data_IF_579875397796
#
_entry.id   IF_579875397796
#
_cell.length_a   1.000
_cell.length_b   1.000
_cell.length_c   1.000
_cell.angle_alpha   90.00
_cell.angle_beta   90.00
_cell.angle_gamma   90.00
#
_symmetry.space_group_name_H-M   'P 1'
#
loop_
_entity.id
_entity.type
_entity.pdbx_description
1 polymer ?
#
# COMPACT_ATOMS: atom_id res chain seq x y z
N UNK A 1 -4.86 11.69 9.46
CA UNK A 1 -6.16 10.52 9.17
C UNK A 1 -4.79 9.16 8.94
N UNK A 2 -5.30 9.00 10.42
CA UNK A 2 -4.55 7.30 10.52
C UNK A 2 -5.60 6.70 11.75
N UNK A 3 -5.62 5.79 11.96
CA UNK A 3 -6.24 5.44 13.23
C UNK A 3 -6.02 5.64 14.80
N UNK A 4 -4.45 6.08 14.61
CA UNK A 4 -3.89 6.04 15.70
C UNK A 4 -3.27 4.74 16.38
N UNK A 5 -3.89 3.64 15.69
CA UNK A 5 -3.28 2.49 15.82
C UNK A 5 -3.32 1.41 15.00
N UNK A 6 -2.19 0.54 15.34
CA UNK A 6 -2.45 -0.04 13.51
C UNK A 6 -2.82 -0.80 12.82
N UNK A 7 -4.62 -0.89 13.51
CA UNK A 7 -5.51 -1.39 12.95
C UNK A 7 -5.11 -3.36 12.27
N UNK A 8 -4.69 -4.08 13.01
CA UNK A 8 -4.26 -5.02 12.39
C UNK A 8 -5.52 -6.04 12.27
N UNK A 9 -5.31 -6.57 11.13
CA UNK A 9 -4.16 -7.28 10.17
C UNK A 9 -4.74 -6.28 8.91
N UNK A 10 -5.34 -4.81 8.52
CA UNK A 10 -5.24 -4.13 7.56
C UNK A 10 -4.28 -4.56 7.02
N UNK A 11 -4.45 -4.04 5.44
CA UNK A 11 -3.24 -3.55 4.90
C UNK A 11 -1.82 -4.62 5.20
N UNK A 12 -2.74 -6.26 5.16
CA UNK A 12 -1.19 -7.10 5.71
C UNK A 12 -1.12 -7.98 4.59
N UNK A 13 -0.01 -8.77 4.24
CA UNK A 13 0.04 -9.97 3.86
C UNK A 13 -0.19 -11.50 4.87
N UNK A 14 -0.81 -12.57 4.84
CA UNK A 14 -0.53 -13.38 5.95
C UNK A 14 -1.01 -14.33 5.08
N UNK A 15 -0.17 -15.57 5.72
CA UNK A 15 0.35 -17.13 5.46
C UNK A 15 -0.34 -17.93 6.23
N UNK A 16 -1.83 -18.26 5.75
CA UNK A 16 -2.23 -19.24 6.42
C UNK A 16 -2.16 -21.04 6.21
N UNK A 17 -2.08 -21.44 7.36
CA UNK A 17 -2.41 -22.90 7.38
C UNK A 17 -3.32 -23.42 6.63
N UNK A 18 -3.70 -24.42 5.28
CA UNK A 18 -5.02 -24.63 4.93
C UNK A 18 -5.97 -25.32 5.57
N UNK A 19 -4.80 -26.34 6.03
CA UNK A 19 -5.45 -27.20 7.33
C UNK A 19 -6.04 -26.91 8.44
N UNK A 20 -5.59 -25.71 9.11
CA UNK A 20 -6.04 -25.25 10.32
C UNK A 20 -6.73 -24.35 10.26
N UNK A 21 -6.32 -22.92 9.14
CA UNK A 21 -6.86 -21.73 9.33
C UNK A 21 -6.03 -21.48 10.26
N UNK A 22 -5.07 -21.37 10.46
CA UNK A 22 -4.24 -20.80 11.73
C UNK A 22 -3.02 -19.88 10.87
N UNK A 23 -3.01 -18.56 11.55
CA UNK A 23 -1.58 -17.93 10.72
C UNK A 23 -0.31 -18.54 11.24
N UNK A 24 0.10 -18.93 10.13
CA UNK A 24 1.61 -19.30 10.20
C UNK A 24 2.50 -17.58 10.35
N UNK A 25 2.54 -17.08 9.99
CA UNK A 25 3.24 -15.69 9.99
C UNK A 25 2.34 -14.27 9.45
N UNK A 26 2.38 -13.11 9.37
CA UNK A 26 1.97 -11.84 8.81
C UNK A 26 3.26 -10.93 8.79
N UNK A 27 2.87 -9.67 7.74
CA UNK A 27 3.82 -8.92 7.29
C UNK A 27 2.62 -7.99 7.28
N UNK A 28 2.58 -6.95 7.73
CA UNK A 28 1.46 -5.61 8.08
C UNK A 28 2.70 -4.14 6.82
N UNK A 29 2.19 -3.85 6.23
CA UNK A 29 2.56 -3.06 5.16
C UNK A 29 2.29 -1.76 5.14
N UNK A 30 0.96 -1.40 5.96
CA UNK A 30 1.06 -0.28 5.54
C UNK A 30 0.08 0.13 6.82
N UNK A 31 0.44 0.31 8.52
CA UNK A 31 -0.28 0.53 9.57
C UNK A 31 -1.26 1.45 10.05
N UNK A 32 -2.27 1.16 9.85
CA UNK A 32 -3.84 2.44 10.20
C UNK A 32 -3.69 3.55 9.44
N UNK A 33 -3.70 2.56 8.45
CA UNK A 33 -3.93 3.30 6.61
C UNK A 33 -5.49 3.58 6.90
N UNK A 34 -5.90 4.86 6.10
CA UNK A 34 -7.31 5.46 6.10
C UNK A 34 -7.63 6.45 4.67
N UNK A 35 -6.61 6.31 4.04
CA UNK A 35 -6.28 7.48 2.79
C UNK A 35 -6.48 6.27 1.23
N UNK A 36 -7.12 5.15 2.01
CA UNK A 36 -7.54 4.37 0.71
C UNK A 36 -6.48 3.72 0.25
N UNK A 37 -5.41 3.46 0.52
CA UNK A 37 -4.44 2.93 -0.09
C UNK A 37 -3.92 1.96 0.32
N UNK A 38 -4.62 1.02 -0.66
CA UNK A 38 -5.15 -0.69 -0.10
C UNK A 38 -4.02 -1.34 -0.45
N UNK A 39 -3.45 -2.21 -0.32
CA UNK A 39 -1.97 -3.83 -0.10
C UNK A 39 -3.08 -4.99 -0.24
N UNK A 40 -4.05 -4.44 -1.50
CA UNK A 40 -4.81 -5.87 -1.29
C UNK A 40 -4.81 -6.59 -2.58
N UNK A 41 -4.22 -6.74 -3.55
CA UNK A 41 -3.76 -7.14 -4.75
C UNK A 41 -2.79 -8.22 -5.02
N UNK A 42 -2.84 -8.92 -5.98
CA UNK A 42 -1.61 -9.97 -5.77
C UNK A 42 -0.51 -10.02 -5.19
N UNK A 43 -0.08 -11.56 -4.43
CA UNK A 43 1.04 -11.86 -4.40
C UNK A 43 1.99 -12.79 -5.20
N UNK A 44 2.72 -12.29 -5.95
CA UNK A 44 3.62 -13.16 -7.01
C UNK A 44 4.72 -13.88 -6.21
N UNK A 45 4.51 -14.91 -6.61
CA UNK A 45 5.94 -15.88 -5.49
C UNK A 45 6.78 -16.03 -6.62
N UNK A 46 8.17 -15.98 -6.32
CA UNK A 46 9.15 -16.35 -6.93
C UNK A 46 9.93 -17.16 -6.69
N UNK A 47 10.44 -18.41 -7.33
CA UNK A 47 11.85 -19.00 -7.15
C UNK A 47 13.00 -18.73 -7.51
N UNK A 48 13.95 -18.08 -6.79
CA UNK A 48 15.26 -17.31 -7.66
C UNK A 48 16.69 -17.74 -6.81
N UNK A 49 17.45 -18.02 -7.35
CA UNK A 49 19.18 -18.70 -6.66
C UNK A 49 18.56 -19.02 -5.24
N UNK A 50 17.66 -20.03 -5.19
CA UNK A 50 17.49 -21.08 -4.28
C UNK A 50 17.04 -20.40 -2.81
N UNK A 51 16.02 -19.40 -3.25
CA UNK A 51 15.33 -18.86 -2.42
C UNK A 51 13.90 -18.83 -2.71
N UNK A 52 13.08 -18.17 -1.40
CA UNK A 52 11.61 -17.93 -1.83
C UNK A 52 11.19 -16.80 -1.52
N UNK A 53 11.00 -16.05 -2.45
CA UNK A 53 10.56 -14.42 -2.44
C UNK A 53 8.97 -14.17 -2.49
N UNK A 54 8.51 -13.46 -1.50
CA UNK A 54 6.91 -12.73 -2.19
C UNK A 54 6.62 -11.48 -2.45
N UNK A 55 6.61 -11.02 -3.77
CA UNK A 55 6.08 -9.37 -4.33
C UNK A 55 5.05 -9.02 -4.20
N UNK A 56 4.89 -7.78 -3.68
CA UNK A 56 3.78 -7.47 -3.64
C UNK A 56 3.79 -5.46 -3.99
N UNK A 57 2.70 -5.41 -4.14
CA UNK A 57 2.52 -3.28 -4.18
C UNK A 57 1.05 -3.56 -4.25
N UNK A 58 0.76 -2.32 -4.01
CA UNK A 58 -0.97 -1.62 -3.69
C UNK A 58 -0.68 -0.28 -3.98
N UNK A 59 -1.90 0.51 -3.44
CA UNK A 59 -1.94 1.96 -3.91
C UNK A 59 -1.13 2.54 -3.34
N UNK A 60 0.05 2.20 -2.26
CA UNK A 60 1.03 3.21 -1.79
C UNK A 60 2.10 3.25 -2.67
N UNK A 61 2.04 2.39 -3.94
CA UNK A 61 3.27 2.62 -5.10
C UNK A 61 4.45 1.93 -4.55
N UNK A 62 4.41 1.30 -3.15
CA UNK A 62 5.87 0.59 -2.83
C UNK A 62 5.84 -0.74 -3.07
N UNK A 63 6.80 -1.26 -3.68
CA UNK A 63 7.20 -2.53 -4.43
C UNK A 63 7.76 -3.52 -2.97
N UNK A 64 6.88 -4.25 -2.51
CA UNK A 64 7.61 -4.85 -0.95
C UNK A 64 8.39 -6.64 -1.32
N UNK A 65 8.96 -6.35 -1.06
CA UNK A 65 9.75 -8.23 -1.02
C UNK A 65 10.07 -8.54 0.53
N UNK A 66 9.40 -9.78 0.46
CA UNK A 66 9.26 -10.57 2.07
C UNK A 66 9.90 -12.18 1.53
N UNK A 67 10.66 -12.85 2.24
CA UNK A 67 10.61 -14.29 2.23
C UNK A 67 9.37 -14.90 2.32
N UNK A 68 9.21 -15.60 1.35
CA UNK A 68 7.62 -16.41 1.40
C UNK A 68 7.98 -17.36 2.69
N UNK A 69 8.70 -17.82 3.44
CA UNK A 69 8.50 -19.26 4.15
C UNK A 69 8.25 -18.43 5.38
N UNK A 70 8.81 -17.31 6.14
CA UNK A 70 8.68 -16.08 7.69
C UNK A 70 7.67 -14.89 7.06
N UNK A 71 7.65 -14.52 6.44
CA UNK A 71 7.15 -12.97 6.04
C UNK A 71 7.98 -12.03 6.83
N UNK A 72 9.57 -12.64 6.67
CA UNK A 72 10.29 -11.32 6.77
C UNK A 72 10.47 -10.45 6.20
N UNK A 73 10.73 -9.00 6.07
CA UNK A 73 11.10 -8.28 5.48
C UNK A 73 12.62 -8.37 4.87
N UNK A 74 12.46 -8.17 3.59
CA UNK A 74 13.94 -8.04 2.80
C UNK A 74 14.14 -6.67 2.08
N UNK A 75 13.35 -6.11 1.58
CA UNK A 75 13.76 -4.70 0.58
C UNK A 75 11.85 -4.15 0.18
N UNK A 76 12.13 -3.02 -0.04
CA UNK A 76 11.41 -2.07 -0.85
C UNK A 76 11.47 -1.42 -1.96
N UNK A 77 11.07 -0.68 -2.93
CA UNK A 77 10.66 0.13 -3.70
C UNK A 77 10.13 1.04 -3.76
N UNK A 78 10.26 2.04 -3.73
CA UNK A 78 9.48 2.84 -4.24
C UNK A 78 9.28 3.54 -5.96
N UNK A 79 8.14 3.12 -6.40
CA UNK A 79 7.95 2.74 -7.77
C UNK A 79 7.71 4.16 -8.63
N UNK A 80 6.74 5.00 -7.92
CA UNK A 80 6.29 6.10 -8.08
C UNK A 80 6.46 7.06 -6.88
N UNK A 81 6.39 8.51 -7.06
CA UNK A 81 6.35 9.33 -5.92
C UNK A 81 5.20 9.15 -5.25
N UNK A 82 6.04 9.02 -4.04
CA UNK A 82 4.74 9.63 -2.75
C UNK A 82 5.21 10.38 -1.65
N UNK A 83 4.20 11.05 -1.51
CA UNK A 83 4.58 12.20 0.18
C UNK A 83 3.74 11.81 0.97
N UNK A 84 2.76 10.50 0.94
CA UNK A 84 2.13 10.03 2.53
C UNK A 84 2.93 9.87 3.68
N UNK A 85 4.19 9.34 3.12
CA UNK A 85 5.33 8.91 4.41
C UNK A 85 6.36 9.69 4.45
N UNK A 86 6.41 10.40 5.46
CA UNK A 86 7.75 11.22 5.58
C UNK A 86 9.51 9.87 5.72
N UNK A 87 9.21 8.97 6.25
CA UNK A 87 10.06 8.02 6.59
C UNK A 87 9.59 6.82 5.51
N UNK A 88 10.59 6.34 5.33
CA UNK A 88 10.79 4.75 4.61
C UNK A 88 11.67 4.22 5.13
N UNK A 89 11.55 3.48 5.88
CA UNK A 89 12.27 2.95 6.44
C UNK A 89 13.04 1.51 5.42
N UNK A 90 14.04 1.66 4.63
CA UNK A 90 15.00 0.76 3.91
C UNK A 90 15.21 -0.82 4.28
N UNK A 91 15.13 -0.90 5.24
CA UNK A 91 16.16 -1.75 6.43
C UNK A 91 14.99 -2.59 6.84
N UNK A 92 14.08 -1.78 7.75
CA UNK A 92 12.82 -2.65 8.56
C UNK A 92 11.67 -2.79 7.57
N UNK A 93 11.71 -1.57 6.88
CA UNK A 93 10.02 -1.60 5.65
C UNK A 93 9.54 -0.63 6.67
N UNK A 94 9.77 -0.08 7.39
CA UNK A 94 9.30 0.72 8.60
C UNK A 94 8.78 1.66 7.92
N UNK A 95 7.62 2.64 7.67
CA UNK A 95 6.75 3.80 7.47
C UNK A 95 6.30 4.60 8.91
N UNK A 96 6.64 5.89 8.13
CA UNK A 96 6.24 6.94 9.07
C UNK A 96 5.35 7.76 8.46
N UNK A 97 4.03 8.16 9.14
CA UNK A 97 3.14 9.15 7.97
C UNK A 97 3.75 10.29 8.32
N UNK A 98 3.58 11.49 7.25
CA UNK A 98 3.97 13.16 7.61
C UNK A 98 2.76 13.38 8.50
N UNK A 99 3.36 14.70 9.19
CA UNK A 99 2.69 14.61 10.12
C UNK A 99 1.06 15.46 10.18
N UNK A 100 1.35 15.89 9.25
CA UNK A 100 -0.03 16.79 8.94
C UNK A 100 -1.42 15.89 8.53
N UNK A 101 -0.71 14.79 7.79
CA UNK A 101 -1.96 13.29 7.45
C UNK A 101 -2.02 12.93 8.96
N UNK A 102 -0.87 12.69 9.97
CA UNK A 102 -1.44 12.09 11.31
C UNK A 102 -2.28 12.86 11.85
N UNK A 103 -2.26 14.13 11.82
CA UNK A 103 -3.04 14.97 13.08
C UNK A 103 -4.29 15.49 12.16
N UNK A 104 -4.48 14.86 11.23
CA UNK A 104 -5.23 15.67 10.18
C UNK A 104 -6.48 14.68 10.82
N UNK A 105 -7.93 15.29 10.98
CA UNK A 105 -8.83 14.49 11.12
C UNK A 105 -10.13 14.76 10.25
N UNK A 106 -11.55 14.77 10.92
CA UNK A 106 -12.77 15.01 9.88
C UNK A 106 -12.71 16.67 9.72
N UNK A 107 -13.02 17.28 8.62
CA UNK A 107 -13.19 18.41 7.91
C UNK A 107 -11.74 19.03 7.61
N UNK A 108 -10.54 18.23 7.98
CA UNK A 108 -9.10 18.39 7.81
C UNK A 108 -9.26 18.23 5.54
N UNK A 109 -8.53 18.82 5.37
CA UNK A 109 -7.97 19.06 4.12
C UNK A 109 -6.16 18.22 3.85
N UNK A 110 -6.11 17.38 3.00
CA UNK A 110 -4.83 17.40 3.29
C UNK A 110 -4.47 17.01 1.51
N UNK A 111 -2.93 17.20 1.09
CA UNK A 111 -2.88 16.85 0.01
C UNK A 111 -1.83 15.27 0.55
N UNK A 112 -2.22 14.62 -0.65
CA UNK A 112 -1.08 13.05 -0.86
C UNK A 112 -0.88 12.95 -2.79
N UNK A 113 0.29 12.26 -2.25
CA UNK A 113 0.69 11.27 -2.95
C UNK A 113 1.51 9.77 -2.92
N UNK A 114 1.00 8.94 -3.69
CA UNK A 114 -0.63 8.39 -4.69
C UNK A 114 -1.96 8.91 -3.79
N UNK A 115 -2.87 9.62 -5.40
CA UNK A 115 -3.92 9.16 -5.07
C UNK A 115 -4.75 7.46 -4.25
N UNK A 116 -5.65 7.90 -4.26
CA UNK A 116 -6.95 6.90 -3.84
C UNK A 116 -6.89 5.57 -5.00
N UNK A 117 -6.35 6.57 -6.21
CA UNK A 117 -6.31 5.57 -7.41
C UNK A 117 -4.65 4.61 -7.12
N UNK A 118 -4.27 4.75 -6.65
CA UNK A 118 -2.67 4.42 -5.99
C UNK A 118 -1.67 4.57 -7.02
N UNK A 119 -0.81 3.56 -6.81
CA UNK A 119 0.60 3.86 -7.57
C UNK A 119 0.39 2.01 -8.07
N UNK A 120 -0.57 1.11 -7.74
CA UNK A 120 -0.69 -0.11 -8.03
C UNK A 120 -2.42 -0.30 -8.20
N UNK A 121 -3.37 -0.98 -8.89
CA UNK A 121 -4.53 -1.23 -8.50
C UNK A 121 -5.04 -2.63 -9.52
N UNK A 122 -6.43 -2.44 -9.57
CA UNK A 122 -6.55 -3.90 -10.06
C UNK A 122 -6.14 -4.55 -11.65
N UNK A 123 -5.18 -4.14 -12.05
CA UNK A 123 -4.41 -4.24 -13.24
C UNK A 123 -3.55 -5.38 -13.04
N UNK A 124 -3.49 -6.30 -13.20
CA UNK A 124 -2.74 -7.63 -12.25
C UNK A 124 -1.27 -7.18 -13.21
N UNK A 125 -0.21 -7.29 -12.31
CA UNK A 125 1.07 -7.49 -12.17
C UNK A 125 1.04 -8.96 -12.73
N UNK A 126 2.51 -9.12 -13.84
CA UNK A 126 3.64 -9.92 -14.53
C UNK A 126 4.55 -10.37 -14.30
N UNK A 127 5.45 -11.63 -13.97
CA UNK A 127 6.42 -11.79 -13.82
C UNK A 127 6.68 -12.84 -15.17
N UNK A 128 8.11 -12.18 -15.77
CA UNK A 128 8.48 -13.02 -16.84
C UNK A 128 9.80 -13.87 -16.52
N UNK A 129 9.76 -15.02 -16.33
CA UNK A 129 11.14 -15.94 -16.17
C UNK A 129 12.09 -15.79 -16.73
N UNK A 130 12.05 -15.97 -17.91
CA UNK A 130 13.71 -15.49 -18.64
C UNK A 130 13.87 -14.56 -18.62
N UNK A 131 13.77 -13.05 -18.31
CA UNK A 131 14.20 -12.02 -18.31
C UNK A 131 14.62 -11.96 -16.74
N UNK A 132 13.61 -12.24 -15.91
CA UNK A 132 13.77 -12.35 -14.52
C UNK A 132 13.14 -10.78 -13.87
N UNK A 133 12.40 -10.29 -14.44
CA UNK A 133 11.77 -9.42 -14.11
C UNK A 133 9.96 -9.41 -13.82
N UNK A 134 9.62 -8.33 -13.36
CA UNK A 134 8.33 -8.00 -13.05
C UNK A 134 7.69 -6.71 -13.90
N UNK A 135 6.40 -6.84 -14.81
CA UNK A 135 5.71 -5.92 -15.08
C UNK A 135 4.98 -5.71 -14.26
N UNK A 136 4.58 -4.42 -13.86
CA UNK A 136 3.84 -4.00 -13.49
C UNK A 136 3.22 -2.54 -14.04
N UNK A 137 1.95 -2.73 -13.90
CA UNK A 137 0.97 -1.33 -14.41
C UNK A 137 0.86 -0.30 -13.60
N UNK A 138 1.47 0.74 -13.20
CA UNK A 138 1.07 1.99 -12.75
C UNK A 138 0.33 3.42 -12.60
N UNK A 139 0.45 3.60 -11.80
CA UNK A 139 -0.75 5.02 -12.00
C UNK A 139 -0.29 6.37 -11.44
N UNK A 140 -0.08 7.34 -11.49
CA UNK A 140 0.95 8.53 -11.24
C UNK A 140 -0.06 9.73 -11.35
N UNK A 141 -0.68 9.64 -10.01
CA UNK A 141 -1.57 10.42 -9.94
C UNK A 141 -1.72 10.98 -8.34
N UNK A 142 -2.21 12.33 -8.00
CA UNK A 142 -2.18 12.75 -6.36
C UNK A 142 -3.73 12.74 -6.24
N UNK A 143 -3.75 13.27 -5.19
CA UNK A 143 -4.94 14.00 -4.05
C UNK A 143 -5.50 15.08 -3.58
N UNK A 144 -6.45 15.43 -3.53
CA UNK A 144 -6.78 16.18 -2.16
C UNK A 144 -7.77 15.47 -1.55
N UNK A 145 -7.90 14.84 -0.36
CA UNK A 145 -8.45 14.36 0.52
C UNK A 145 -8.79 15.42 1.63
N UNK A 146 -10.18 15.32 1.72
CA UNK A 146 -10.90 15.65 3.16
C UNK A 146 -11.87 14.81 3.78
N UNK A 147 -11.47 14.73 4.85
CA UNK A 147 -12.24 13.32 6.09
C UNK A 147 -13.38 14.12 6.69
N UNK A 148 -14.63 13.21 6.32
CA UNK A 148 -16.06 13.71 6.51
C UNK A 148 -16.31 12.80 7.63
N UNK A 149 -17.52 13.16 8.33
CA UNK A 149 -18.06 12.46 9.26
C UNK A 149 -18.88 11.10 8.62
N UNK A 150 -19.24 10.19 8.63
CA UNK A 150 -19.77 8.95 8.34
C UNK A 150 -19.85 7.85 9.24
N UNK A 151 -21.57 7.89 9.71
CA UNK A 151 -22.00 6.99 10.01
C UNK A 151 -21.78 5.46 9.72
N UNK A 152 -21.49 4.67 10.67
CA UNK A 152 -21.26 3.43 10.35
C UNK A 152 -23.02 2.69 10.04
N UNK A 153 -22.62 2.05 8.87
CA UNK A 153 -24.20 0.93 8.30
C UNK A 153 -23.35 -0.41 8.21
N UNK A 154 -23.79 -1.36 8.96
CA UNK A 154 -23.50 -2.54 8.82
C UNK A 154 -23.54 -3.10 7.33
N UNK A 155 -22.63 -3.54 6.60
CA UNK A 155 -22.73 -4.13 5.16
C UNK A 155 -22.58 -3.12 4.59
N UNK A 156 -22.54 -1.61 4.55
CA UNK A 156 -22.38 -0.30 4.23
C UNK A 156 -20.17 -0.58 3.93
N UNK A 157 -19.75 0.63 2.79
CA UNK A 157 -18.72 0.00 2.55
C UNK A 157 -18.42 1.85 1.86
N UNK A 158 -17.29 2.44 1.55
CA UNK A 158 -16.72 3.34 0.89
C UNK A 158 -15.70 4.20 1.97
N UNK A 159 -15.22 5.30 1.41
CA UNK A 159 -14.19 6.23 1.67
C UNK A 159 -14.50 7.29 2.68
N UNK A 160 -14.63 7.75 3.58
CA UNK A 160 -14.87 8.59 4.74
C UNK A 160 -13.95 9.96 4.46
N UNK A 161 -13.88 9.97 3.21
CA UNK A 161 -13.46 11.32 2.47
C UNK A 161 -14.35 11.78 1.31
N UNK A 162 -14.02 13.42 0.86
CA UNK A 162 -14.48 13.43 -0.30
C UNK A 162 -12.67 13.83 -0.80
N UNK A 163 -12.53 13.27 -2.27
CA UNK A 163 -11.48 13.41 -2.77
C UNK A 163 -11.34 14.26 -4.39
N UNK A 164 -9.82 15.05 -4.74
CA UNK A 164 -10.46 15.36 -6.15
C UNK A 164 -8.84 15.23 -6.32
N UNK A 165 -8.58 14.76 -7.80
CA UNK A 165 -7.23 14.26 -8.39
C UNK A 165 -6.45 15.53 -8.34
N UNK A 166 -5.40 15.65 -8.37
CA UNK A 166 -4.33 16.36 -9.20
C UNK A 166 -3.24 15.71 -9.37
N UNK A 167 -2.66 16.93 -10.04
CA UNK A 167 -1.46 16.10 -10.85
C UNK A 167 -0.06 15.43 -10.01
N UNK A 168 0.77 14.62 -10.51
CA UNK A 168 1.80 14.47 -9.59
C UNK A 168 2.95 14.87 -10.10
N UNK A 169 3.60 15.75 -9.10
CA UNK A 169 4.50 16.50 -9.30
C UNK A 169 5.66 15.88 -10.32
N UNK A 170 6.14 16.77 -11.32
CA UNK A 170 7.24 16.15 -12.57
C UNK A 170 6.64 15.40 -13.59
N UNK A 171 5.22 15.68 -13.69
CA UNK A 171 4.70 14.72 -15.02
C UNK A 171 3.77 15.57 -15.60
N UNK A 172 4.14 15.82 -16.56
CA UNK A 172 3.45 16.75 -17.92
C UNK A 172 2.31 16.29 -18.07
N UNK A 173 1.31 16.41 -16.92
CA UNK A 173 -0.03 16.47 -17.43
C UNK A 173 -0.64 15.06 -18.14
N UNK A 174 -0.03 14.31 -17.82
CA UNK A 174 -0.55 12.88 -18.16
C UNK A 174 -0.82 12.36 -16.99
N UNK A 175 -2.38 12.23 -16.47
CA UNK A 175 -2.83 11.69 -15.62
C UNK A 175 -3.35 10.46 -16.37
#
# INVERSE_FOLDING_TARGET
MTTGQDALYTNSTLALNPQTGQVEWYFQHVPGETLDLDIVYERVLIDADGEQWLFTIGKDGILWKLDRRTGAFVDLRETIYQDVFETVDQTTGRLEYRQDIRDAGVGSRVAACPSLLGGHNWQASAYHPDAGALVIPLHQACMYLTGRDVEFVEGGGGTAGRWELREMPGTNGNV
#
